data_IF_524278228523
#
_entry.id   IF_524278228523
#
_cell.length_a   1.000
_cell.length_b   1.000
_cell.length_c   1.000
_cell.angle_alpha   90.00
_cell.angle_beta   90.00
_cell.angle_gamma   90.00
#
_symmetry.space_group_name_H-M   'P 1'
#
loop_
_entity.id
_entity.type
_entity.pdbx_description
1 polymer ?
#
# COMPACT_ATOMS: atom_id res chain seq x y z
N UNK A 1 -4.40 12.01 7.19
CA UNK A 1 -5.68 10.95 6.72
C UNK A 1 -4.83 9.54 6.92
N UNK A 2 -4.93 8.04 6.86
CA UNK A 2 -4.30 7.49 6.66
C UNK A 2 -4.37 6.36 5.86
N UNK A 3 -2.75 5.79 5.51
CA UNK A 3 -2.91 4.94 4.22
C UNK A 3 -2.20 3.72 4.72
N UNK A 4 -2.40 2.44 4.35
CA UNK A 4 -2.07 0.75 4.91
C UNK A 4 -1.60 0.38 3.29
N UNK A 5 -0.52 0.00 3.54
CA UNK A 5 0.16 -0.29 2.06
C UNK A 5 0.27 -2.17 1.91
N UNK A 6 -0.12 -2.87 1.60
CA UNK A 6 -0.20 -4.35 1.71
C UNK A 6 1.22 -4.65 0.53
N UNK A 7 2.23 -5.20 1.37
CA UNK A 7 3.02 -5.09 0.37
C UNK A 7 3.95 -6.88 0.89
N UNK A 8 3.57 -7.64 1.53
CA UNK A 8 3.44 -8.88 2.18
C UNK A 8 3.79 -9.85 0.91
N UNK A 9 3.90 -9.65 -0.38
CA UNK A 9 3.58 -10.76 -1.30
C UNK A 9 4.83 -11.32 -1.69
N UNK A 10 4.78 -12.63 -1.67
CA UNK A 10 6.14 -13.11 -2.05
C UNK A 10 6.97 -13.09 -3.83
N UNK A 11 6.27 -12.32 -4.48
CA UNK A 11 6.65 -11.60 -6.13
C UNK A 11 7.09 -13.11 -7.11
N UNK A 12 6.84 -14.14 -6.79
CA UNK A 12 7.54 -14.77 -7.05
C UNK A 12 7.43 -15.27 -8.70
N UNK A 13 6.87 -14.69 -9.54
CA UNK A 13 6.40 -14.81 -11.10
C UNK A 13 7.78 -13.72 -11.51
N UNK A 14 8.36 -12.90 -10.77
CA UNK A 14 8.98 -11.90 -11.52
C UNK A 14 10.79 -12.48 -11.31
N UNK A 15 10.92 -13.63 -11.02
CA UNK A 15 12.42 -13.99 -10.41
C UNK A 15 12.90 -13.19 -9.38
N UNK A 16 12.99 -11.90 -8.62
CA UNK A 16 13.27 -11.11 -7.95
C UNK A 16 13.65 -12.18 -6.78
N UNK A 17 14.91 -12.27 -6.43
CA UNK A 17 15.13 -13.32 -5.10
C UNK A 17 14.99 -12.19 -3.69
N UNK A 18 16.29 -10.52 -4.14
CA UNK A 18 16.80 -9.99 -3.19
C UNK A 18 15.85 -8.91 -2.82
N UNK A 19 15.24 -8.71 -3.90
CA UNK A 19 14.00 -7.44 -3.37
C UNK A 19 12.38 -7.75 -3.74
N UNK A 20 12.05 -6.72 -2.59
CA UNK A 20 10.73 -7.65 -3.11
C UNK A 20 9.63 -6.55 -3.79
N UNK A 21 8.67 -7.13 -4.56
CA UNK A 21 8.33 -6.07 -5.44
C UNK A 21 8.11 -4.86 -5.48
N UNK A 22 7.70 -4.36 -4.45
CA UNK A 22 6.90 -2.95 -4.10
C UNK A 22 8.49 -1.90 -4.20
N UNK A 23 9.43 -2.22 -3.87
CA UNK A 23 10.93 -1.71 -4.11
C UNK A 23 11.52 -2.07 -5.37
N UNK A 24 10.87 -2.37 -6.49
CA UNK A 24 11.39 -2.68 -7.79
C UNK A 24 11.15 -0.69 -8.00
N UNK A 25 12.20 -0.31 -8.88
CA UNK A 25 12.76 0.84 -8.97
C UNK A 25 12.11 0.81 -10.62
N UNK A 26 11.03 2.08 -10.31
CA UNK A 26 10.39 2.83 -11.57
C UNK A 26 11.35 4.71 -11.62
N UNK A 27 12.07 4.36 -12.33
CA UNK A 27 12.81 5.74 -12.55
C UNK A 27 13.81 5.79 -11.49
N UNK A 28 14.07 6.57 -10.68
CA UNK A 28 14.69 7.03 -9.49
C UNK A 28 14.10 6.02 -7.97
N UNK A 29 13.28 5.73 -8.01
CA UNK A 29 12.74 5.72 -6.50
C UNK A 29 11.87 4.18 -6.93
N UNK A 30 11.63 3.71 -5.69
CA UNK A 30 11.09 2.42 -5.63
C UNK A 30 9.44 2.68 -5.83
N UNK A 31 8.58 1.58 -6.34
CA UNK A 31 7.37 1.67 -6.90
C UNK A 31 6.41 2.25 -5.31
N UNK A 32 6.56 1.93 -3.85
CA UNK A 32 6.07 1.78 -2.53
C UNK A 32 6.61 3.65 -2.55
N UNK A 33 7.34 4.21 -2.79
CA UNK A 33 8.03 5.91 -2.48
C UNK A 33 7.14 6.45 -3.33
N UNK A 34 7.24 6.14 -4.82
CA UNK A 34 5.78 6.89 -5.49
C UNK A 34 4.08 6.89 -4.89
N UNK A 35 3.88 5.91 -4.50
CA UNK A 35 2.83 5.55 -3.93
C UNK A 35 2.85 6.41 -2.96
N UNK A 36 3.70 6.55 -1.59
CA UNK A 36 3.58 7.29 -0.44
C UNK A 36 3.60 8.65 -1.09
N UNK A 37 4.49 9.31 -1.95
CA UNK A 37 4.38 10.32 -2.76
C UNK A 37 3.03 11.03 -3.11
N UNK A 38 2.25 10.27 -3.52
CA UNK A 38 0.90 10.09 -4.20
C UNK A 38 0.25 10.75 -3.09
N UNK A 39 0.07 9.80 -1.92
CA UNK A 39 -0.55 9.50 -1.44
C UNK A 39 -0.33 11.19 -0.29
N UNK A 40 0.77 11.36 0.02
CA UNK A 40 1.26 12.76 0.46
C UNK A 40 0.40 13.93 -0.15
N UNK A 41 0.59 13.95 -1.62
CA UNK A 41 0.20 15.18 -2.50
C UNK A 41 -1.74 15.14 -2.17
N UNK A 42 -1.77 14.61 -0.92
CA UNK A 42 -3.51 14.29 -0.71
C UNK A 42 -3.92 14.48 0.77
N UNK A 43 -2.30 14.94 0.96
CA UNK A 43 -2.89 14.89 3.47
C UNK A 43 -2.26 13.71 3.86
N UNK A 44 -1.99 12.25 3.50
CA UNK A 44 -1.75 11.71 4.24
C UNK A 44 -0.02 11.76 4.69
N UNK A 45 -0.19 11.72 6.09
CA UNK A 45 0.81 12.27 7.25
C UNK A 45 1.11 10.67 8.02
N UNK A 46 0.32 9.58 7.76
CA UNK A 46 0.44 8.58 8.99
C UNK A 46 0.57 7.07 7.28
N UNK A 47 1.49 6.36 7.32
CA UNK A 47 1.19 5.24 6.64
C UNK A 47 1.81 3.44 7.59
N UNK A 48 1.28 2.61 7.00
CA UNK A 48 1.20 1.66 8.03
C UNK A 48 1.73 0.78 6.84
N UNK A 49 2.82 -0.02 6.79
CA UNK A 49 3.50 -0.93 5.85
C UNK A 49 2.98 -2.46 6.33
N UNK A 50 2.58 -3.00 5.94
CA UNK A 50 2.23 -4.27 5.99
C UNK A 50 3.00 -5.03 4.95
N UNK A 51 4.19 -5.55 5.77
CA UNK A 51 5.45 -6.29 4.52
C UNK A 51 5.23 -7.98 5.14
N UNK A 52 6.17 -8.97 4.67
CA UNK A 52 6.03 -10.07 4.83
C UNK A 52 7.93 -10.60 4.44
N UNK A 53 7.77 -11.02 3.17
CA UNK A 53 8.99 -12.10 2.41
C UNK A 53 10.07 -10.43 2.32
N UNK A 54 11.43 -10.44 2.77
CA UNK A 54 12.10 -9.45 2.65
C UNK A 54 11.80 -8.26 3.63
N UNK A 55 11.06 -8.10 4.06
CA UNK A 55 10.36 -7.41 4.92
C UNK A 55 11.16 -6.07 5.41
N UNK A 56 12.60 -6.69 5.84
CA UNK A 56 13.77 -5.72 6.27
C UNK A 56 14.39 -5.05 5.21
N UNK A 57 14.69 -5.52 3.79
CA UNK A 57 14.60 -4.73 2.80
C UNK A 57 13.54 -2.94 2.84
N UNK A 58 12.50 -3.26 3.48
CA UNK A 58 11.17 -2.12 3.19
C UNK A 58 11.64 -1.30 4.45
N UNK A 59 12.00 -1.48 5.30
CA UNK A 59 12.24 -1.31 6.67
C UNK A 59 13.47 -0.26 6.58
N UNK A 60 14.79 -1.30 6.09
CA UNK A 60 15.82 -0.02 6.09
C UNK A 60 15.74 0.98 5.14
N UNK A 61 15.12 0.56 4.01
CA UNK A 61 14.86 2.28 2.98
C UNK A 61 14.00 2.77 3.91
N UNK A 62 12.65 2.86 4.25
CA UNK A 62 12.09 3.85 4.44
C UNK A 62 12.12 4.44 6.21
N UNK A 63 13.13 3.51 7.05
CA UNK A 63 13.34 3.91 8.62
C UNK A 63 11.53 4.20 9.12
N UNK A 64 11.53 5.66 9.99
CA UNK A 64 10.64 6.11 10.49
C UNK A 64 9.45 6.82 9.46
N UNK A 65 10.36 6.70 8.16
CA UNK A 65 9.60 7.68 7.42
C UNK A 65 9.62 9.62 7.24
N UNK A 66 10.57 9.69 8.32
CA UNK A 66 10.73 11.03 8.41
C UNK A 66 11.53 11.97 7.06
N UNK A 67 11.99 11.23 6.48
CA UNK A 67 13.32 11.67 5.55
C UNK A 67 12.03 11.50 3.92
N UNK A 68 10.94 11.04 4.24
CA UNK A 68 9.87 10.94 3.04
C UNK A 68 8.97 11.99 3.65
N UNK A 69 8.77 12.29 4.32
CA UNK A 69 7.86 13.38 5.34
C UNK A 69 6.24 12.73 5.94
N UNK A 70 6.44 11.53 6.08
CA UNK A 70 4.91 11.01 6.75
C UNK A 70 5.85 10.14 7.93
N UNK A 71 4.72 9.58 8.89
CA UNK A 71 4.87 8.47 9.84
C UNK A 71 4.95 7.59 9.43
N UNK A 72 5.84 6.58 9.00
CA UNK A 72 5.65 5.28 8.55
C UNK A 72 5.50 4.19 10.00
N UNK A 73 4.54 2.87 10.06
CA UNK A 73 4.86 1.96 10.74
C UNK A 73 4.66 0.97 10.04
N UNK A 74 5.83 0.07 10.64
CA UNK A 74 6.01 -1.40 10.06
C UNK A 74 5.60 -2.63 10.76
N UNK A 75 4.65 -3.06 9.84
CA UNK A 75 4.16 -4.56 10.69
C UNK A 75 4.22 -5.69 9.97
N UNK A 76 5.40 -6.32 10.29
CA UNK A 76 5.65 -8.05 9.35
C UNK A 76 4.89 -8.61 9.70
N UNK A 77 4.11 -9.58 8.98
CA UNK A 77 3.35 -10.86 8.68
C UNK A 77 4.35 -11.87 9.13
N UNK A 78 3.44 -12.40 10.19
CA UNK A 78 4.64 -13.51 10.78
C UNK A 78 3.99 -15.14 9.62
N UNK A 79 3.05 -15.01 8.90
CA UNK A 79 3.26 -15.92 7.66
C UNK A 79 1.88 -14.74 6.99
N UNK A 80 1.87 -15.40 5.48
CA UNK A 80 0.86 -14.91 4.47
C UNK A 80 -0.71 -15.15 5.19
N UNK A 81 -1.36 -14.20 5.47
CA UNK A 81 -2.55 -13.85 6.34
C UNK A 81 -3.70 -13.57 5.04
N UNK A 82 -3.16 -13.47 3.67
CA UNK A 82 -3.88 -12.45 2.69
C UNK A 82 -4.43 -11.16 3.44
N UNK A 83 -5.43 -10.82 2.33
CA UNK A 83 -5.28 -8.72 2.37
C UNK A 83 -6.11 -8.77 3.81
N UNK A 84 -7.48 -9.57 3.78
CA UNK A 84 -8.01 -8.98 5.48
C UNK A 84 -7.49 -9.81 6.55
N UNK A 85 -6.51 -10.52 6.18
CA UNK A 85 -6.18 -11.25 7.70
C UNK A 85 -4.75 -10.19 7.96
N UNK A 86 -3.94 -9.40 6.96
CA UNK A 86 -3.03 -8.55 7.07
C UNK A 86 -3.69 -7.19 7.83
N UNK A 87 -4.57 -6.93 6.89
CA UNK A 87 -5.79 -5.87 7.59
C UNK A 87 -5.95 -5.72 8.82
N UNK A 88 -6.13 -7.07 9.65
CA UNK A 88 -6.53 -7.26 10.76
C UNK A 88 -5.44 -6.94 12.00
N UNK A 89 -4.32 -7.03 11.79
CA UNK A 89 -3.33 -6.89 12.46
C UNK A 89 -2.89 -5.47 12.72
N UNK A 90 -4.30 -4.56 11.88
CA UNK A 90 -4.07 -3.17 12.40
C UNK A 90 -5.14 -2.72 13.22
N UNK A 91 -6.28 -3.84 14.13
CA UNK A 91 -7.39 -3.43 14.68
C UNK A 91 -7.13 -2.63 15.78
N UNK A 92 -7.73 -1.97 16.24
CA UNK A 92 -7.35 -0.16 16.78
C UNK A 92 -6.74 0.31 16.68
N UNK A 93 -5.93 0.08 15.86
CA UNK A 93 -4.65 1.18 15.19
C UNK A 93 -5.60 2.47 14.21
N UNK A 94 -6.65 1.95 13.32
CA UNK A 94 -7.12 2.55 12.46
C UNK A 94 -7.99 3.67 12.58
N UNK A 95 -7.84 4.85 12.01
CA UNK A 95 -9.28 5.39 12.00
C UNK A 95 -10.25 4.63 11.27
N UNK A 96 -11.70 5.32 11.86
CA UNK A 96 -13.20 4.65 10.87
C UNK A 96 -12.47 5.02 9.45
N UNK A 97 -12.11 5.56 8.87
CA UNK A 97 -11.77 5.78 7.37
C UNK A 97 -10.13 6.16 7.01
N UNK A 98 -9.66 5.02 6.61
CA UNK A 98 -8.67 4.82 5.72
C UNK A 98 -8.68 4.71 4.39
N UNK A 99 -7.19 4.59 3.56
CA UNK A 99 -6.81 4.16 2.65
C UNK A 99 -6.25 2.94 2.60
N UNK A 100 -6.25 1.79 1.54
CA UNK A 100 -5.53 0.72 1.44
C UNK A 100 -5.00 0.28 -0.17
N UNK A 101 -3.48 0.11 -0.36
CA UNK A 101 -3.07 0.53 -1.72
C UNK A 101 -2.40 -0.81 -1.29
N UNK A 102 -2.28 -1.30 -2.96
CA UNK A 102 -1.67 -2.54 -2.78
C UNK A 102 0.06 -2.33 -3.70
N UNK A 103 0.85 -2.79 -2.78
CA UNK A 103 2.13 -2.46 -3.25
C UNK A 103 2.63 -2.93 -4.67
N UNK A 104 2.16 -3.51 -4.76
CA UNK A 104 2.78 -4.10 -6.45
C UNK A 104 1.79 -3.14 -7.62
N UNK A 105 1.07 -2.36 -7.66
CA UNK A 105 0.35 -1.48 -8.47
C UNK A 105 0.77 0.06 -8.68
N UNK A 106 1.27 0.27 -9.56
CA UNK A 106 1.44 1.60 -10.08
C UNK A 106 -0.22 2.46 -10.30
N UNK A 107 -0.16 3.23 -9.35
CA UNK A 107 -1.24 3.51 -9.53
C UNK A 107 -1.15 5.52 -10.12
N UNK A 108 -2.27 6.51 -10.59
CA UNK A 108 -1.81 7.62 -10.81
C UNK A 108 -3.57 8.33 -10.99
N UNK A 109 -4.45 8.80 -9.59
CA UNK A 109 -5.18 8.88 -9.67
C UNK A 109 -5.91 10.05 -8.98
N UNK A 110 -6.66 10.88 -8.56
CA UNK A 110 -7.40 11.87 -8.50
C UNK A 110 -7.94 11.83 -6.90
N UNK A 111 -6.68 10.85 -6.22
CA UNK A 111 -7.54 10.72 -4.28
C UNK A 111 -8.60 11.40 -3.69
N UNK A 112 -8.51 13.14 -3.65
CA UNK A 112 -9.68 13.78 -3.25
C UNK A 112 -10.73 13.32 -3.98
N UNK A 113 -10.99 13.25 -5.47
CA UNK A 113 -12.21 13.06 -5.86
C UNK A 113 -12.94 12.10 -5.58
N UNK A 114 -11.81 10.54 -5.12
CA UNK A 114 -12.12 9.35 -4.95
C UNK A 114 -13.16 8.96 -3.37
N UNK A 115 -12.32 10.30 -2.44
CA UNK A 115 -12.48 10.28 -1.08
C UNK A 115 -13.54 11.03 -0.78
N UNK A 116 -14.17 12.00 -1.97
CA UNK A 116 -15.16 12.97 -1.86
C UNK A 116 -16.45 11.92 -2.29
N UNK A 117 -16.20 11.31 -3.56
CA UNK A 117 -17.22 10.24 -3.66
C UNK A 117 -17.51 9.48 -3.04
N UNK A 118 -16.59 8.42 -1.88
CA UNK A 118 -16.59 7.81 -0.92
C UNK A 118 -17.86 8.64 0.15
N UNK A 119 -17.54 9.99 0.47
CA UNK A 119 -18.29 10.30 0.97
C UNK A 119 -19.63 10.75 1.00
N UNK A 120 -19.53 10.95 -0.36
CA UNK A 120 -21.22 11.02 -0.51
C UNK A 120 -21.99 10.18 -0.31
N UNK A 121 -21.52 8.65 -0.62
CA UNK A 121 -22.57 7.76 -0.78
C UNK A 121 -21.97 7.00 0.39
N UNK A 122 -21.47 7.47 1.73
CA UNK A 122 -21.72 7.01 3.27
C UNK A 122 -21.41 5.35 2.97
N UNK A 123 -20.67 4.77 2.28
CA UNK A 123 -20.34 3.20 2.15
C UNK A 123 -19.41 2.92 3.00
N UNK A 124 -19.48 1.41 3.53
CA UNK A 124 -18.66 0.45 4.14
C UNK A 124 -17.39 0.75 3.60
N UNK A 125 -17.08 0.98 2.43
CA UNK A 125 -16.14 0.58 1.76
C UNK A 125 -15.98 1.23 0.13
N UNK A 126 -15.27 2.16 -0.60
CA UNK A 126 -15.42 2.30 -1.64
C UNK A 126 -14.09 1.49 -2.43
N UNK A 127 -14.21 0.89 -4.14
CA UNK A 127 -12.77 0.26 -4.37
C UNK A 127 -12.46 1.13 -5.94
N UNK A 128 -11.87 1.39 -6.49
CA UNK A 128 -11.02 1.90 -7.93
C UNK A 128 -11.46 0.45 -8.45
N UNK A 129 -12.11 0.61 -9.69
CA UNK A 129 -12.44 -0.48 -10.78
C UNK A 129 -11.34 -0.11 -11.99
N UNK A 130 -10.85 -0.70 -13.16
CA UNK A 130 -10.25 -0.88 -14.18
C UNK A 130 -10.69 -1.30 -14.88
N UNK A 131 -11.42 -1.57 -16.23
CA UNK A 131 -11.34 -2.44 -17.36
C UNK A 131 -10.25 -3.38 -17.31
N UNK A 132 -10.44 -5.22 -17.31
CA UNK A 132 -9.24 -5.74 -17.25
C UNK A 132 -9.45 -6.62 -18.59
N UNK A 133 -8.22 -6.37 -19.76
CA UNK A 133 -8.24 -7.46 -20.95
C UNK A 133 -7.79 -9.00 -21.15
N UNK A 134 -7.29 -9.16 -19.59
CA UNK A 134 -7.20 -10.78 -18.62
C UNK A 134 -8.40 -11.14 -17.97
N UNK A 135 -9.25 -11.51 -18.70
CA UNK A 135 -10.73 -11.94 -18.04
C UNK A 135 -10.43 -13.54 -17.11
N UNK A 136 -9.46 -13.95 -17.15
CA UNK A 136 -8.81 -15.12 -17.05
C UNK A 136 -7.83 -14.95 -15.50
N UNK A 137 -7.15 -14.07 -15.25
CA UNK A 137 -6.22 -13.46 -14.17
C UNK A 137 -6.31 -12.24 -13.15
N UNK A 138 -7.90 -11.67 -13.01
CA UNK A 138 -8.56 -10.77 -11.99
C UNK A 138 -9.71 -12.23 -11.18
N UNK A 139 -9.08 -11.71 -10.05
CA UNK A 139 -9.43 -12.55 -8.45
C UNK A 139 -10.62 -11.58 -8.52
#
# INVERSE_FOLDING_TARGET
>A
MQLVIIAGGKGTRLGLKDIPKPMVKIGDKPLLEHQIDLAKRYGVDEVFILSGHLASVIEEYFEDGSKFGVKIHHVVEPYPLGTAGSLKLLEGKLNDRFLVFYGDVVMDFDIASFIEFDKQYNSIGTTIIHPNDHPYDSD
#
